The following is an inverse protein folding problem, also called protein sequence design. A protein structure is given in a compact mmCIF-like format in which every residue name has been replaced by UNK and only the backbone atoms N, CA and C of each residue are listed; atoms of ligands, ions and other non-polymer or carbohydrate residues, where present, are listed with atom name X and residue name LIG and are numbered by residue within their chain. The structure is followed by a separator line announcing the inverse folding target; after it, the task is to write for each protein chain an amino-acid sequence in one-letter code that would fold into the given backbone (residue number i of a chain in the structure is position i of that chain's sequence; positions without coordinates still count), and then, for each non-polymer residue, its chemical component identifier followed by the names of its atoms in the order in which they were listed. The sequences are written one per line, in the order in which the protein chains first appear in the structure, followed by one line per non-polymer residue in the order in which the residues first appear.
data_IF_371520376680
#
_entry.id   IF_371520376680
#
_cell.length_a   1.000
_cell.length_b   1.000
_cell.length_c   1.000
_cell.angle_alpha   90.00
_cell.angle_beta   90.00
_cell.angle_gamma   90.00
#
_symmetry.space_group_name_H-M   'P 1'
#
loop_
_entity.id
_entity.type
_entity.pdbx_description
1 polymer ?
#
# COMPACT_ATOMS: atom_id res chain seq x y z
N UNK A 1 7.71 -10.07 20.53
CA UNK A 1 8.43 -8.95 20.97
C UNK A 1 9.70 -9.50 22.17
N UNK A 2 9.13 -9.14 23.28
CA UNK A 2 9.64 -9.35 24.73
C UNK A 2 9.67 -11.02 25.03
N UNK A 3 8.72 -11.74 25.09
CA UNK A 3 8.51 -12.68 25.77
C UNK A 3 9.05 -14.05 24.86
N UNK A 4 8.55 -13.62 23.42
CA UNK A 4 9.27 -14.31 22.26
C UNK A 4 10.25 -14.14 21.68
N UNK A 5 10.94 -13.14 21.87
CA UNK A 5 12.21 -12.19 21.48
C UNK A 5 12.14 -11.93 19.70
N UNK A 6 11.04 -11.53 19.15
CA UNK A 6 11.04 -11.40 17.76
C UNK A 6 10.47 -10.22 17.70
N UNK A 7 10.88 -9.28 16.51
CA UNK A 7 10.71 -8.02 15.54
C UNK A 7 9.96 -7.81 15.09
N UNK A 8 8.89 -9.03 14.87
CA UNK A 8 8.18 -9.37 14.07
C UNK A 8 6.61 -9.73 14.67
N UNK A 9 5.50 -8.59 14.05
CA UNK A 9 3.93 -9.55 14.76
C UNK A 9 3.16 -9.26 13.60
N UNK A 10 2.63 -10.05 13.24
CA UNK A 10 1.58 -10.16 12.11
C UNK A 10 0.20 -9.52 12.61
N UNK A 11 -0.27 -8.92 11.63
CA UNK A 11 -1.42 -7.93 11.46
C UNK A 11 -0.97 -7.05 13.00
N UNK A 12 -0.60 -6.56 13.37
CA UNK A 12 0.10 -5.57 13.94
C UNK A 12 -0.76 -4.65 13.97
N UNK A 13 -1.70 -3.89 15.31
CA UNK A 13 -2.41 -2.62 15.49
C UNK A 13 -1.47 -1.74 15.82
N UNK A 14 -1.73 -0.92 14.61
CA UNK A 14 -0.66 0.52 14.69
C UNK A 14 -1.79 1.79 15.46
N UNK A 15 -2.67 1.24 15.46
CA UNK A 15 -3.73 2.91 15.94
C UNK A 15 -5.10 2.39 16.46
N UNK A 16 -5.77 2.76 17.54
CA UNK A 16 -6.59 2.29 17.79
C UNK A 16 -8.43 2.47 17.55
N UNK A 17 -7.53 3.83 16.47
CA UNK A 17 -8.67 4.61 15.71
C UNK A 17 -8.98 3.71 14.85
N UNK A 18 -7.97 3.30 14.19
CA UNK A 18 -7.79 2.67 12.17
C UNK A 18 -6.82 1.58 12.93
N UNK A 19 -8.03 0.16 12.88
CA UNK A 19 -7.60 -0.91 12.77
C UNK A 19 -6.87 -1.76 12.17
N UNK A 20 -7.38 -1.21 10.63
CA UNK A 20 -6.68 -1.81 9.54
C UNK A 20 -6.01 -1.56 9.09
N UNK A 21 -5.45 0.29 9.42
CA UNK A 21 -4.37 0.49 8.71
C UNK A 21 -3.05 -0.17 9.16
N UNK A 22 -2.37 -0.25 8.06
CA UNK A 22 -1.43 -1.55 8.51
C UNK A 22 0.35 -1.17 7.89
N UNK A 23 1.44 -1.14 8.60
CA UNK A 23 2.88 -0.63 8.79
C UNK A 23 3.16 -1.46 6.81
N UNK A 24 3.39 -0.48 6.28
CA UNK A 24 4.10 -0.77 4.86
C UNK A 24 5.90 -0.57 4.97
N UNK A 25 6.07 -1.69 5.09
CA UNK A 25 8.46 -1.05 4.79
C UNK A 25 8.58 -0.24 3.48
N UNK A 26 9.36 0.65 3.58
CA UNK A 26 9.59 1.47 1.62
C UNK A 26 11.03 0.94 2.20
N UNK A 27 11.96 0.72 1.30
CA UNK A 27 12.97 0.70 0.57
C UNK A 27 13.64 2.29 0.77
N UNK A 28 13.00 3.32 1.30
CA UNK A 28 12.91 4.77 0.92
C UNK A 28 13.95 5.52 1.96
N UNK A 29 15.12 6.40 1.66
CA UNK A 29 15.83 6.83 2.76
C UNK A 29 15.31 7.45 3.79
N UNK A 30 14.17 8.06 3.40
CA UNK A 30 13.19 9.44 4.32
C UNK A 30 12.26 8.53 5.17
N UNK A 31 11.95 7.89 4.77
CA UNK A 31 10.58 7.11 5.76
C UNK A 31 11.36 5.62 5.57
N UNK A 32 11.27 4.96 6.43
CA UNK A 32 11.32 3.09 6.80
C UNK A 32 10.32 2.29 6.46
N UNK A 33 9.36 3.04 6.83
CA UNK A 33 7.59 2.29 6.78
C UNK A 33 6.83 3.65 6.63
N UNK A 34 5.89 3.35 5.98
CA UNK A 34 4.78 4.13 5.34
C UNK A 34 3.64 3.42 5.97
N UNK A 35 2.25 4.76 6.58
CA UNK A 35 1.03 3.87 7.08
C UNK A 35 0.02 4.32 5.80
N UNK A 36 -0.83 3.67 5.59
CA UNK A 36 -2.11 3.62 4.56
C UNK A 36 -2.42 2.39 3.82
N UNK A 37 -3.19 2.45 2.61
CA UNK A 37 -3.69 1.33 1.86
C UNK A 37 -2.51 1.99 0.79
N UNK A 38 -2.39 0.79 -0.12
CA UNK A 38 -1.48 0.64 -0.84
C UNK A 38 -2.43 0.57 -2.33
N UNK A 39 -2.23 1.46 -3.48
CA UNK A 39 -3.38 1.63 -4.46
C UNK A 39 -2.33 0.96 -5.42
N UNK A 40 -3.46 0.77 -6.20
CA UNK A 40 -2.47 0.50 -7.94
C UNK A 40 -3.42 0.93 -8.86
N UNK A 41 -3.02 1.96 -9.58
CA UNK A 41 -3.93 2.99 -10.81
C UNK A 41 -3.09 2.84 -12.23
N UNK A 42 -4.16 2.39 -12.90
CA UNK A 42 -3.56 2.56 -14.54
C UNK A 42 -4.46 3.62 -15.18
N UNK A 43 -3.41 4.48 -15.95
CA UNK A 43 -3.42 5.40 -16.74
C UNK A 43 -4.06 4.71 -18.04
N UNK A 44 -5.33 5.79 -18.62
CA UNK A 44 -5.72 4.86 -20.05
C UNK A 44 -5.90 5.77 -20.74
N UNK A 45 -5.68 6.45 -22.27
CA UNK A 45 -6.02 8.11 -22.51
C UNK A 45 -6.59 9.12 -21.60
N UNK A 46 -5.92 9.18 -20.53
CA UNK A 46 -6.05 10.34 -19.68
C UNK A 46 -7.18 9.62 -18.29
N UNK A 47 -7.40 8.86 -18.47
CA UNK A 47 -8.25 8.43 -17.40
C UNK A 47 -7.72 7.27 -16.66
N UNK A 48 -7.71 7.78 -15.17
CA UNK A 48 -7.29 7.06 -14.07
C UNK A 48 -8.51 6.08 -13.68
N UNK A 49 -8.00 4.80 -13.82
CA UNK A 49 -9.02 3.37 -13.37
C UNK A 49 -7.91 3.28 -11.57
N UNK A 50 -8.94 2.97 -10.82
CA UNK A 50 -8.44 1.72 -9.69
C UNK A 50 -8.59 0.67 -9.75
N UNK A 51 -7.24 0.11 -9.83
CA UNK A 51 -7.32 -1.50 -10.23
C UNK A 51 -7.48 -2.24 -9.38
N UNK A 52 -6.32 -1.62 -7.72
CA UNK A 52 -6.20 -2.36 -6.79
C UNK A 52 -6.00 -1.50 -5.28
N UNK A 53 -6.83 -1.83 -4.44
CA UNK A 53 -6.68 -1.26 -3.09
C UNK A 53 -7.13 -2.31 -2.29
N UNK A 54 -5.45 -2.20 -1.25
CA UNK A 54 -4.97 -3.20 -0.02
C UNK A 54 -4.90 -2.40 0.63
N UNK A 55 -5.04 -2.51 2.23
CA UNK A 55 -4.14 -2.31 3.13
C UNK A 55 -2.64 -3.54 3.44
N UNK A 56 -3.07 -4.67 2.04
CA UNK A 56 -1.47 -5.41 3.12
C UNK A 56 -0.43 -4.89 1.70
N UNK A 57 0.54 -5.21 2.12
CA UNK A 57 1.51 -5.21 0.88
C UNK A 57 1.46 -6.50 0.17
N UNK A 58 1.35 -5.69 -0.98
CA UNK A 58 1.32 -6.71 -2.49
C UNK A 58 2.48 -6.58 -3.60
N UNK A 59 2.69 -7.80 -3.39
CA UNK A 59 3.80 -7.45 -5.28
C UNK A 59 3.11 -6.93 -6.20
N UNK A 60 3.82 -5.48 -6.37
CA UNK A 60 3.40 -4.80 -8.05
C UNK A 60 3.30 -5.89 -9.54
N UNK A 61 4.81 -6.30 -9.30
CA UNK A 61 5.54 -6.85 -10.28
C UNK A 61 4.55 -8.27 -11.60
N UNK A 62 3.64 -8.52 -10.44
CA UNK A 62 3.25 -10.13 -10.23
C UNK A 62 1.86 -10.19 -11.02
N UNK A 63 1.10 -8.99 -10.93
CA UNK A 63 -0.15 -8.81 -11.23
C UNK A 63 -0.52 -7.78 -12.73
N UNK A 64 0.47 -7.53 -12.99
CA UNK A 64 0.80 -6.66 -13.96
C UNK A 64 -0.69 -7.25 -15.62
N UNK A 65 0.07 -8.67 -15.39
CA UNK A 65 -0.76 -9.61 -16.82
C UNK A 65 -2.53 -9.05 -16.25
N UNK A 66 -2.27 -9.69 -14.55
CA UNK A 66 -4.39 -9.79 -14.64
C UNK A 66 -4.91 -8.31 -14.70
N UNK A 67 -4.31 -7.50 -14.44
CA UNK A 67 -4.54 -6.08 -14.40
C UNK A 67 -4.66 -5.90 -15.87
N UNK A 68 -4.14 -5.98 -17.03
CA UNK A 68 -4.39 -5.49 -18.14
C UNK A 68 -5.58 -7.08 -18.68
N UNK A 69 -5.39 -8.10 -18.23
CA UNK A 69 -6.48 -9.02 -18.90
C UNK A 69 -8.04 -8.48 -18.54
N UNK A 70 -7.78 -7.94 -17.16
CA UNK A 70 -8.81 -7.30 -16.55
C UNK A 70 -9.54 -6.25 -16.82
N UNK A 71 -8.82 -5.47 -17.83
CA UNK A 71 -8.50 -3.76 -18.77
C UNK A 71 -9.42 -4.99 -19.93
N UNK A 72 -8.94 -5.38 -20.69
CA UNK A 72 -9.28 -6.03 -22.09
C UNK A 72 -10.63 -6.66 -21.51
N UNK A 73 -11.31 -7.42 -20.81
CA UNK A 73 -12.72 -7.80 -20.48
C UNK A 73 -13.96 -6.94 -20.32
N UNK A 74 -12.96 -5.32 -19.68
CA UNK A 74 -13.95 -4.00 -19.47
C UNK A 74 -13.93 -3.78 -20.65
N UNK A 75 -12.59 -3.28 -21.81
CA UNK A 75 -12.88 -2.83 -22.45
C UNK A 75 -13.12 -3.06 -24.25
N UNK A 76 -12.76 -4.38 -24.31
CA UNK A 76 -13.03 -5.51 -25.45
C UNK A 76 -11.38 -5.37 -26.45
N UNK A 77 -10.58 -4.60 -25.79
CA UNK A 77 -9.47 -4.07 -26.44
C UNK A 77 -7.99 -4.13 -25.67
N UNK A 78 -6.98 -4.50 -25.85
CA UNK A 78 -5.80 -4.50 -25.52
C UNK A 78 -5.08 -3.16 -26.04
N UNK A 79 -4.75 -2.66 -24.80
CA UNK A 79 -4.10 -1.27 -25.28
C UNK A 79 -2.92 -1.35 -25.09
N UNK A 80 -2.01 -0.58 -26.26
CA UNK A 80 -0.50 -0.25 -26.66
C UNK A 80 0.35 0.50 -25.56
N UNK A 81 -0.51 1.13 -24.93
CA UNK A 81 0.26 2.04 -23.70
C UNK A 81 -0.38 1.69 -22.82
N UNK A 82 0.39 1.42 -21.46
CA UNK A 82 -0.10 1.11 -20.27
C UNK A 82 1.01 1.66 -19.23
N UNK A 83 0.40 2.86 -18.81
CA UNK A 83 0.80 3.27 -17.58
C UNK A 83 0.35 3.20 -16.28
N UNK A 84 0.99 2.41 -15.43
CA UNK A 84 0.83 1.63 -14.20
C UNK A 84 1.44 2.73 -12.97
N UNK A 85 0.82 3.29 -12.14
CA UNK A 85 1.47 3.77 -10.93
C UNK A 85 1.05 4.01 -10.17
N UNK A 86 2.19 3.62 -8.72
CA UNK A 86 1.85 2.91 -7.41
C UNK A 86 1.75 4.30 -6.55
N UNK A 87 0.41 4.74 -6.00
CA UNK A 87 0.70 5.42 -5.06
C UNK A 87 0.51 4.48 -3.30
N UNK A 88 0.59 5.06 -2.18
CA UNK A 88 0.64 4.46 -0.99
C UNK A 88 -0.60 5.69 -0.59
N UNK A 89 -1.57 5.72 -0.37
CA UNK A 89 -2.59 6.58 0.37
C UNK A 89 -2.27 7.06 1.73
N UNK A 90 -1.21 8.05 1.94
CA UNK A 90 -0.61 8.22 3.55
C UNK A 90 -2.39 8.46 4.37
N UNK A 91 -1.91 7.45 5.33
CA UNK A 91 -3.26 7.87 6.71
C UNK A 91 -2.37 8.70 7.47
N UNK A 92 -3.07 9.98 7.84
CA UNK A 92 -1.85 10.43 8.79
C UNK A 92 -2.43 10.21 10.36
N UNK A 93 -1.44 8.99 10.63
CA UNK A 93 -1.51 8.57 12.02
C UNK A 93 -0.99 9.61 12.86
N UNK A 94 -1.66 10.17 13.48
CA UNK A 94 -0.92 11.42 14.38
C UNK A 94 -0.39 10.18 15.19
N UNK A 95 1.43 10.65 15.45
CA UNK A 95 1.86 10.04 16.49
C UNK A 95 1.79 10.45 17.96
N UNK A 96 0.94 9.34 17.80
CA UNK A 96 0.99 9.44 19.86
C UNK A 96 1.97 8.54 21.01
N UNK A 97 3.29 9.19 20.15
CA UNK A 97 4.63 8.53 20.63
C UNK A 97 6.07 9.31 20.54
N UNK A 98 5.28 10.45 20.77
CA UNK A 98 6.40 11.65 21.16
C UNK A 98 6.87 11.92 22.40
N UNK A 99 5.71 11.31 23.63
CA UNK A 99 5.71 12.05 24.99
C UNK A 99 5.82 10.97 26.25
N UNK A 100 7.58 10.12 26.43
CA UNK A 100 7.38 9.35 27.61
C UNK A 100 8.85 8.68 27.50
N UNK A 101 9.45 9.51 27.11
CA UNK A 101 10.92 9.20 27.10
C UNK A 101 11.65 10.51 27.69
N UNK A 102 11.66 11.27 28.21
CA UNK A 102 12.72 11.90 28.98
C UNK A 102 12.66 12.16 30.69
N UNK A 103 13.05 11.10 31.18
CA UNK A 103 13.79 11.29 32.44
C UNK A 103 14.20 9.85 32.37
#
# INVERSE_FOLDING_TARGET
MFKNHTHSIEHRIVSIHQPHVRPIVRGKSKAKVEFGAKINVSLIDGISFLDELSWEAFNEGCNLIEYIEQYKSVSGFIQKNYWQIKYIVLVKIEKLSNRETSN
#
